data_IF_419129261454
#
_entry.id   IF_419129261454
#
_cell.length_a   1.000
_cell.length_b   1.000
_cell.length_c   1.000
_cell.angle_alpha   90.00
_cell.angle_beta   90.00
_cell.angle_gamma   90.00
#
_symmetry.space_group_name_H-M   'P 1'
#
loop_
_entity.id
_entity.type
_entity.pdbx_description
1 polymer ?
#
# COMPACT_ATOMS: atom_id res chain seq x y z
N UNK A 1 6.21 -2.54 -13.34
CA UNK A 1 7.07 -2.97 -12.36
C UNK A 1 7.60 -1.61 -12.17
N UNK A 2 8.08 -1.50 -10.74
CA UNK A 2 8.54 -0.27 -10.30
C UNK A 2 9.82 -0.10 -10.45
N UNK A 3 10.02 -0.08 -11.23
CA UNK A 3 11.57 -0.18 -12.33
C UNK A 3 12.49 1.28 -11.91
N UNK A 4 11.72 2.46 -10.87
CA UNK A 4 12.61 3.58 -11.06
C UNK A 4 12.46 4.21 -9.44
N UNK A 5 12.13 3.39 -8.49
CA UNK A 5 12.70 3.60 -7.01
C UNK A 5 14.10 3.82 -7.18
N UNK A 6 14.41 5.39 -6.89
CA UNK A 6 16.13 5.56 -6.27
C UNK A 6 16.02 4.45 -4.88
N UNK A 7 17.27 4.24 -4.59
CA UNK A 7 17.46 4.12 -2.84
C UNK A 7 16.79 5.64 -2.08
N UNK A 8 16.88 6.14 -2.05
CA UNK A 8 16.36 7.21 -1.29
C UNK A 8 14.93 7.47 -1.12
N UNK A 9 14.01 6.93 -2.13
CA UNK A 9 12.95 6.73 -1.89
C UNK A 9 12.50 5.67 -1.63
N UNK A 10 13.15 4.19 -1.30
CA UNK A 10 12.95 3.01 -0.94
C UNK A 10 12.86 3.21 0.66
N UNK A 11 13.56 4.55 1.44
CA UNK A 11 13.86 4.50 2.87
C UNK A 11 12.78 5.34 2.91
N UNK A 12 12.08 6.32 1.94
CA UNK A 12 10.43 6.33 2.58
C UNK A 12 9.53 5.12 2.73
N UNK A 13 9.23 3.86 2.22
CA UNK A 13 8.49 3.06 2.34
C UNK A 13 8.97 2.12 3.15
N UNK A 14 7.67 2.21 3.97
CA UNK A 14 8.16 1.47 5.56
C UNK A 14 7.67 0.27 5.33
N UNK A 15 6.59 -0.45 4.68
CA UNK A 15 6.35 -1.72 4.56
C UNK A 15 5.65 -2.03 2.79
N UNK A 16 5.84 -3.41 2.23
CA UNK A 16 4.61 -3.98 1.28
C UNK A 16 3.86 -4.49 2.05
N UNK A 17 2.43 -4.01 1.15
CA UNK A 17 1.36 -4.57 1.65
C UNK A 17 0.60 -6.01 0.42
N UNK A 18 0.26 -7.07 1.01
CA UNK A 18 0.33 -8.07 -0.27
C UNK A 18 -1.27 -8.80 0.77
N UNK A 19 -2.27 -9.58 0.15
CA UNK A 19 -3.27 -10.38 0.68
C UNK A 19 -2.50 -11.91 0.67
N UNK A 20 -1.56 -12.49 -0.46
CA UNK A 20 -0.58 -13.54 -0.12
C UNK A 20 -0.02 -14.05 0.81
N UNK A 21 -0.36 -14.60 1.54
CA UNK A 21 0.29 -15.37 2.70
C UNK A 21 1.34 -15.73 2.61
N UNK A 22 1.97 -16.58 1.90
CA UNK A 22 3.22 -16.98 1.12
C UNK A 22 3.77 -16.18 0.91
N UNK A 23 3.60 -14.82 1.18
CA UNK A 23 4.67 -13.49 1.06
C UNK A 23 5.30 -13.06 2.22
N UNK A 24 4.21 -13.11 3.16
CA UNK A 24 4.42 -12.37 4.33
C UNK A 24 5.60 -13.10 5.09
N UNK A 25 6.61 -11.86 5.45
CA UNK A 25 7.65 -11.97 6.17
C UNK A 25 8.76 -12.28 5.39
N UNK A 26 8.23 -11.94 4.10
CA UNK A 26 9.45 -12.39 3.07
C UNK A 26 9.82 -10.75 2.70
N UNK A 27 10.43 -10.43 1.40
CA UNK A 27 11.27 -8.97 1.54
C UNK A 27 10.71 -8.91 0.14
N UNK A 28 10.46 -7.41 -0.54
CA UNK A 28 10.36 -7.47 -1.77
C UNK A 28 11.38 -7.17 -3.03
N UNK A 29 11.31 -7.82 -4.01
CA UNK A 29 12.56 -8.05 -4.52
C UNK A 29 13.70 -6.81 -4.81
N UNK A 30 14.92 -7.25 -4.47
CA UNK A 30 16.32 -6.29 -4.41
C UNK A 30 16.06 -4.98 -3.60
N UNK A 31 15.38 -5.08 -2.28
CA UNK A 31 14.79 -3.86 -1.20
C UNK A 31 15.16 -5.02 0.53
N UNK A 32 15.07 -4.21 1.47
CA UNK A 32 15.14 -4.17 2.60
C UNK A 32 13.21 -4.50 3.12
N UNK A 33 12.40 -3.84 2.40
CA UNK A 33 11.10 -3.70 2.49
C UNK A 33 10.50 -4.80 2.98
N UNK A 34 9.89 -5.39 4.02
CA UNK A 34 9.29 -6.12 4.34
C UNK A 34 7.93 -6.42 3.50
N UNK A 35 7.38 -7.46 3.55
CA UNK A 35 6.16 -7.93 2.98
C UNK A 35 5.33 -8.57 4.29
N UNK A 36 4.32 -7.37 4.58
CA UNK A 36 3.01 -8.03 5.96
C UNK A 36 1.87 -8.16 5.33
N UNK A 37 1.03 -8.83 6.25
CA UNK A 37 -0.49 -9.00 5.85
C UNK A 37 -1.04 -7.70 6.16
N UNK A 38 -2.74 -7.68 5.69
CA UNK A 38 -3.47 -6.18 5.33
C UNK A 38 -3.82 -6.35 6.64
N UNK A 39 -3.67 -5.43 7.21
CA UNK A 39 -4.17 -5.28 8.77
C UNK A 39 -4.02 -3.76 9.47
N UNK A 40 -4.57 -3.32 10.26
CA UNK A 40 -4.65 -1.72 10.87
C UNK A 40 -3.68 -1.40 11.32
N UNK A 41 -3.07 -2.70 12.28
CA UNK A 41 -2.18 -2.55 12.97
C UNK A 41 -0.56 -2.13 11.82
N UNK A 42 -0.66 -2.72 10.65
CA UNK A 42 0.44 -2.58 9.51
C UNK A 42 0.41 -1.04 8.85
N UNK A 43 -1.12 -0.22 8.80
CA UNK A 43 -1.12 0.42 7.97
C UNK A 43 -1.14 1.96 8.71
N UNK A 44 -1.58 2.07 10.18
CA UNK A 44 -1.80 2.99 11.03
C UNK A 44 -0.35 4.41 10.76
N UNK A 45 0.51 3.96 10.93
CA UNK A 45 1.91 4.63 11.15
C UNK A 45 2.63 5.13 9.50
N UNK A 46 1.53 4.81 8.56
CA UNK A 46 1.89 5.55 6.90
C UNK A 46 0.97 6.48 6.84
N UNK A 47 1.98 7.43 6.37
CA UNK A 47 1.39 8.96 5.96
C UNK A 47 0.14 8.52 4.19
N UNK A 48 0.67 7.95 3.64
CA UNK A 48 0.05 7.77 2.94
C UNK A 48 -0.27 6.23 2.21
N UNK A 49 -0.87 5.82 1.28
CA UNK A 49 -1.11 4.16 0.43
C UNK A 49 -0.87 4.77 -1.10
N UNK A 50 -0.02 3.86 -1.33
CA UNK A 50 0.77 3.58 -2.78
C UNK A 50 0.16 2.40 -3.39
N UNK A 51 -0.95 2.71 -4.22
CA UNK A 51 -1.21 1.19 -4.70
C UNK A 51 -0.66 1.05 -5.59
N UNK A 52 -0.20 -0.14 -5.68
CA UNK A 52 0.80 -0.47 -6.92
C UNK A 52 -0.02 -1.89 -7.49
N UNK A 53 -1.13 -2.31 -7.86
CA UNK A 53 -1.66 -3.30 -8.45
C UNK A 53 -2.70 -2.60 -9.56
N UNK A 54 -2.58 -2.18 -10.52
CA UNK A 54 -3.01 -1.27 -11.79
C UNK A 54 -4.50 -1.70 -11.70
N UNK A 55 -4.41 -3.40 -12.45
CA UNK A 55 -5.29 -4.29 -12.42
C UNK A 55 -6.34 -4.03 -11.52
N UNK A 56 -6.25 -4.78 -9.82
CA UNK A 56 -7.23 -4.95 -9.05
C UNK A 56 -7.34 -3.70 -8.05
N UNK A 57 -6.95 -2.17 -8.72
CA UNK A 57 -6.86 -1.17 -7.55
C UNK A 57 -8.48 -0.74 -6.77
N UNK A 58 -9.25 -0.64 -8.65
CA UNK A 58 -10.47 -0.32 -7.77
C UNK A 58 -11.21 -1.22 -6.84
N UNK A 59 -10.87 -2.28 -7.18
CA UNK A 59 -11.70 -3.75 -5.77
C UNK A 59 -11.11 -3.63 -4.60
N UNK A 60 -9.69 -3.17 -4.54
CA UNK A 60 -9.00 -3.55 -3.73
C UNK A 60 -9.22 -2.02 -2.68
N UNK A 61 -9.37 -0.90 -3.27
CA UNK A 61 -9.88 0.33 -2.38
C UNK A 61 -11.70 0.16 -2.07
N UNK A 62 -12.12 -0.33 -3.10
CA UNK A 62 -13.57 -0.46 -2.55
C UNK A 62 -14.22 -1.60 -1.00
N UNK A 63 -13.03 -2.78 -1.49
CA UNK A 63 -13.74 -3.65 -0.52
C UNK A 63 -12.30 -3.91 1.02
N UNK A 64 -11.13 -3.60 0.62
CA UNK A 64 -10.60 -3.09 1.67
C UNK A 64 -9.94 -2.03 2.39
N UNK A 65 -9.57 -1.34 0.99
CA UNK A 65 -8.75 0.22 1.94
C UNK A 65 -10.03 0.85 2.62
N UNK A 66 -11.02 1.43 1.76
CA UNK A 66 -12.26 1.82 2.58
C UNK A 66 -12.48 1.61 4.11
N UNK A 67 -12.41 0.22 4.24
CA UNK A 67 -12.59 -0.96 5.19
C UNK A 67 -12.06 -0.50 6.21
N UNK A 68 -10.88 -0.87 6.05
CA UNK A 68 -9.44 -0.43 7.22
C UNK A 68 -9.30 1.30 7.72
N UNK A 69 -10.42 2.35 7.03
CA UNK A 69 -9.96 3.77 6.95
C UNK A 69 -11.14 3.51 7.80
N UNK A 70 -12.13 2.88 7.22
CA UNK A 70 -13.31 3.30 8.52
C UNK A 70 -13.30 2.70 9.73
N UNK A 71 -12.66 1.52 9.77
CA UNK A 71 -12.81 0.98 10.66
C UNK A 71 -11.30 0.92 11.78
N UNK A 72 -10.40 1.50 11.76
CA UNK A 72 -9.21 1.81 11.82
C UNK A 72 -9.15 3.30 12.25
N UNK A 73 -9.83 4.11 11.87
CA UNK A 73 -10.41 5.99 12.21
C UNK A 73 -9.09 5.85 11.30
N UNK A 74 -8.55 6.03 10.42
CA UNK A 74 -7.63 6.60 9.40
C UNK A 74 -7.82 7.15 8.86
N UNK A 75 -6.78 8.29 8.60
CA UNK A 75 -7.04 9.42 7.39
C UNK A 75 -6.09 9.54 6.72
N UNK A 76 -6.06 8.42 5.40
CA UNK A 76 -4.59 8.80 4.74
C UNK A 76 -4.77 8.97 3.55
N UNK A 77 -4.19 9.26 2.91
CA UNK A 77 -4.45 9.77 1.35
C UNK A 77 -4.07 8.51 0.69
N UNK A 78 -4.69 8.03 -0.42
CA UNK A 78 -4.43 7.05 -1.29
C UNK A 78 -3.90 7.23 -2.54
N UNK A 79 -2.95 7.02 -3.12
CA UNK A 79 -2.12 7.23 -4.06
C UNK A 79 -2.36 6.25 -5.58
N UNK A 80 -3.53 6.31 -6.39
CA UNK A 80 -3.24 5.40 -7.30
C UNK A 80 -2.95 5.63 -8.14
N UNK A 81 -2.51 4.69 -9.39
CA UNK A 81 -1.79 4.85 -10.23
C UNK A 81 -1.92 3.57 -11.52
N UNK A 82 -3.31 3.01 -11.18
CA UNK A 82 -3.94 2.43 -12.69
C UNK A 82 -3.65 3.15 -13.91
N UNK A 83 -4.69 4.20 -14.21
CA UNK A 83 -4.81 4.84 -15.62
C UNK A 83 -3.72 6.17 -15.14
N UNK A 84 -4.04 7.04 -14.10
CA UNK A 84 -3.68 8.15 -14.01
C UNK A 84 -2.62 8.40 -12.81
N UNK A 85 -2.14 8.69 -12.00
CA UNK A 85 -1.33 9.27 -10.66
C UNK A 85 -2.50 10.23 -9.92
N UNK A 86 -3.27 9.58 -9.21
CA UNK A 86 -3.83 11.18 -8.46
C UNK A 86 -4.37 10.50 -6.97
N UNK A 87 -4.34 11.48 -6.36
CA UNK A 87 -4.49 11.43 -4.98
C UNK A 87 -6.20 11.49 -4.33
N UNK A 88 -6.70 9.75 -4.03
CA UNK A 88 -7.84 9.58 -3.38
C UNK A 88 -8.18 9.66 -1.72
N UNK A 89 -9.25 10.89 -1.70
CA UNK A 89 -9.11 11.24 0.38
C UNK A 89 -10.32 10.18 0.33
N UNK A 90 -9.98 9.62 1.10
CA UNK A 90 -11.02 8.45 1.73
C UNK A 90 -11.57 9.50 3.17
N UNK A 91 -12.96 9.41 3.19
CA UNK A 91 -13.86 9.83 4.32
C UNK A 91 -14.16 9.39 4.99
#
# INVERSE_FOLDING_TARGET
MMSYLSEDNCKKIIRAIDADERRWGTYLQKSSIKIVEPSIENIKDAECILMIMPIYEKKVIEKEVEKFMKDGRLNLDVICTSDTIQIKKLV
#
